data_IF_871825620008
#
_entry.id   IF_871825620008
#
_cell.length_a   1.000
_cell.length_b   1.000
_cell.length_c   1.000
_cell.angle_alpha   90.00
_cell.angle_beta   90.00
_cell.angle_gamma   90.00
#
_symmetry.space_group_name_H-M   'P 1'
#
loop_
_entity.id
_entity.type
_entity.pdbx_description
1 polymer ?
#
# COMPACT_ATOMS: atom_id res chain seq x y z
N UNK A 1 27.09 34.00 -21.13
CA UNK A 1 26.04 33.45 -20.77
C UNK A 1 26.56 32.08 -19.62
N UNK A 2 26.17 32.66 -18.57
CA UNK A 2 26.35 31.56 -17.85
C UNK A 2 25.56 30.62 -17.82
N UNK A 3 25.29 29.15 -18.07
CA UNK A 3 24.40 28.08 -18.26
C UNK A 3 24.51 27.51 -16.85
N UNK A 4 23.30 28.13 -15.83
CA UNK A 4 22.78 27.20 -14.74
C UNK A 4 23.01 26.02 -14.88
N UNK A 5 24.24 25.18 -14.31
CA UNK A 5 23.88 23.42 -14.62
C UNK A 5 23.34 23.01 -13.62
N UNK A 6 22.51 22.50 -13.59
CA UNK A 6 20.92 21.98 -13.00
C UNK A 6 21.86 21.09 -12.32
N UNK A 7 22.26 21.36 -11.05
CA UNK A 7 22.89 19.86 -9.80
C UNK A 7 21.58 19.32 -9.61
N UNK A 8 21.52 17.64 -10.35
CA UNK A 8 20.04 17.18 -9.92
C UNK A 8 21.54 16.25 -8.87
N UNK A 9 20.91 16.90 -7.66
CA UNK A 9 21.22 15.97 -5.92
C UNK A 9 20.33 14.64 -6.09
N UNK A 10 20.78 13.48 -6.75
CA UNK A 10 20.23 12.38 -5.90
C UNK A 10 20.97 11.79 -5.22
N UNK A 11 19.61 12.21 -3.33
CA UNK A 11 20.25 11.86 -2.49
C UNK A 11 18.92 10.80 -2.27
N UNK A 12 19.40 9.47 -1.66
CA UNK A 12 18.29 8.33 -1.17
C UNK A 12 18.24 9.13 0.26
N UNK A 13 17.14 9.00 0.38
CA UNK A 13 16.65 9.96 1.88
C UNK A 13 15.18 9.98 1.68
N UNK A 14 14.70 10.36 3.09
CA UNK A 14 13.40 10.23 3.20
C UNK A 14 12.67 11.56 2.72
N UNK A 15 11.56 12.11 2.31
CA UNK A 15 11.02 12.98 1.24
C UNK A 15 9.58 13.86 1.93
N UNK A 16 10.31 14.93 2.62
CA UNK A 16 8.97 15.62 3.15
C UNK A 16 8.05 16.33 1.91
N UNK A 17 7.42 16.51 1.57
CA UNK A 17 5.79 16.73 0.52
C UNK A 17 5.45 18.07 1.48
N UNK A 18 5.15 19.10 1.41
CA UNK A 18 4.60 20.28 1.85
C UNK A 18 3.08 20.59 1.05
N UNK A 19 2.12 20.61 1.19
CA UNK A 19 0.59 20.60 0.65
C UNK A 19 0.07 21.68 1.08
N UNK A 20 -0.38 22.72 0.64
CA UNK A 20 -1.72 24.00 0.72
C UNK A 20 -2.64 22.97 1.13
N UNK A 21 -3.50 23.85 1.74
CA UNK A 21 -5.02 23.23 2.23
C UNK A 21 -5.85 23.12 1.05
N UNK A 22 -5.43 23.38 -0.26
CA UNK A 22 -5.94 23.07 -1.62
C UNK A 22 -5.25 21.92 -2.21
N UNK A 23 -4.15 21.32 -1.55
CA UNK A 23 -3.71 19.90 -2.21
C UNK A 23 -2.53 20.63 -2.96
N UNK A 24 -2.00 21.37 -3.18
CA UNK A 24 -1.01 21.67 -4.15
C UNK A 24 0.59 21.42 -3.52
N UNK A 25 1.81 21.04 -4.22
CA UNK A 25 2.80 20.99 -3.84
C UNK A 25 3.70 22.51 -3.51
N UNK A 26 3.95 22.57 -2.35
CA UNK A 26 4.36 24.33 -2.61
C UNK A 26 6.14 24.07 -2.30
N UNK A 27 6.39 22.59 -1.58
CA UNK A 27 7.60 22.84 -1.10
C UNK A 27 8.09 20.70 -1.09
N UNK A 28 9.24 20.82 -1.67
CA UNK A 28 9.78 19.29 -1.52
C UNK A 28 10.56 19.49 -0.47
N UNK A 29 11.28 18.38 0.02
CA UNK A 29 12.51 18.82 1.44
C UNK A 29 12.79 17.21 1.05
N UNK A 30 14.43 17.36 0.39
CA UNK A 30 14.92 15.93 0.41
C UNK A 30 15.78 15.67 1.64
N UNK A 31 16.02 15.02 2.78
CA UNK A 31 16.54 14.82 3.84
C UNK A 31 16.58 13.58 3.94
N UNK A 32 18.01 13.32 4.97
CA UNK A 32 18.47 12.47 5.40
C UNK A 32 17.39 11.52 6.04
N UNK A 33 17.89 9.97 5.68
CA UNK A 33 17.04 8.93 6.47
C UNK A 33 17.16 8.97 8.24
N UNK A 34 16.20 9.12 9.31
CA UNK A 34 16.22 8.64 10.55
C UNK A 34 15.73 7.21 10.93
N UNK A 35 16.30 7.06 11.87
CA UNK A 35 15.68 6.18 12.79
C UNK A 35 14.34 5.78 12.75
N UNK A 36 13.61 7.03 12.88
CA UNK A 36 12.42 7.03 12.82
C UNK A 36 11.72 6.67 11.71
N UNK A 37 12.07 7.50 10.80
CA UNK A 37 11.69 6.84 9.17
C UNK A 37 11.58 5.54 9.20
N UNK A 38 12.69 4.42 9.58
CA UNK A 38 13.25 3.20 9.03
C UNK A 38 11.79 2.43 10.25
N UNK A 39 11.75 2.94 11.76
CA UNK A 39 10.62 2.75 12.23
C UNK A 39 9.58 2.43 11.73
N UNK A 40 8.87 3.84 11.06
CA UNK A 40 8.01 4.04 10.18
C UNK A 40 7.27 3.25 9.41
N UNK A 41 8.64 2.93 8.30
CA UNK A 41 8.35 2.11 7.34
C UNK A 41 8.11 0.58 7.81
N UNK A 42 9.47 0.32 8.48
CA UNK A 42 8.79 -1.20 9.48
C UNK A 42 7.04 -1.43 9.94
N UNK A 43 6.58 -0.73 10.52
CA UNK A 43 5.48 -0.73 10.64
C UNK A 43 4.60 -0.47 10.08
N UNK A 44 4.67 0.36 8.83
CA UNK A 44 3.62 0.46 7.62
C UNK A 44 3.94 -1.07 6.53
N UNK A 45 4.93 -1.69 6.93
CA UNK A 45 4.77 -3.04 5.89
C UNK A 45 3.92 -3.84 6.79
N UNK A 46 4.02 -3.81 8.22
CA UNK A 46 3.68 -4.87 9.09
C UNK A 46 2.26 -4.62 9.17
N UNK A 47 1.85 -3.02 9.34
CA UNK A 47 0.06 -3.19 8.69
C UNK A 47 -0.60 -3.83 7.80
N UNK A 48 0.18 -3.11 6.44
CA UNK A 48 -0.14 -3.46 4.65
C UNK A 48 -0.08 -5.28 4.82
N UNK A 49 0.64 -5.93 5.92
CA UNK A 49 0.77 -7.50 5.75
C UNK A 49 -0.43 -7.92 6.49
N UNK A 50 -0.50 -7.23 7.73
CA UNK A 50 -1.85 -7.72 8.38
C UNK A 50 -3.74 -7.32 7.72
N UNK A 51 -3.68 -6.57 6.87
CA UNK A 51 -4.56 -6.28 6.05
C UNK A 51 -4.74 -6.78 4.78
N UNK A 52 -3.52 -7.64 4.54
CA UNK A 52 -3.49 -8.42 3.46
C UNK A 52 -3.80 -10.07 3.93
N UNK A 53 -3.54 -10.45 4.97
CA UNK A 53 -4.01 -11.81 5.91
C UNK A 53 -5.45 -11.57 6.13
N UNK A 54 -5.86 -10.53 6.65
CA UNK A 54 -7.44 -10.10 7.26
C UNK A 54 -8.01 -10.28 5.85
N UNK A 55 -7.90 -9.49 4.48
CA UNK A 55 -8.51 -9.91 3.11
C UNK A 55 -8.39 -11.12 2.58
N UNK A 56 -7.21 -11.86 2.61
CA UNK A 56 -7.35 -13.25 2.09
C UNK A 56 -7.78 -13.88 3.03
N UNK A 57 -8.13 -13.39 4.48
CA UNK A 57 -9.07 -14.81 4.94
C UNK A 57 -10.79 -14.40 4.73
N UNK A 58 -10.74 -13.51 4.63
CA UNK A 58 -12.52 -12.73 3.94
C UNK A 58 -12.42 -13.40 2.53
N UNK A 59 -11.73 -13.58 1.44
CA UNK A 59 -11.92 -13.98 0.28
C UNK A 59 -11.90 -15.32 0.65
N UNK A 60 -11.16 -16.27 1.19
CA UNK A 60 -11.69 -17.86 1.20
C UNK A 60 -12.32 -18.30 1.73
N UNK A 61 -12.88 -17.54 3.12
CA UNK A 61 -14.36 -17.71 3.59
C UNK A 61 -15.74 -17.11 2.87
N UNK A 62 -15.65 -16.32 1.80
CA UNK A 62 -16.63 -16.02 0.41
C UNK A 62 -16.29 -17.23 -0.31
N UNK A 63 -15.28 -17.46 -0.86
CA UNK A 63 -15.00 -18.90 -1.95
C UNK A 63 -15.78 -20.20 -1.16
N UNK A 64 -15.14 -20.39 0.22
CA UNK A 64 -16.42 -21.28 1.03
C UNK A 64 -17.38 -21.79 1.21
N UNK A 65 -17.93 -20.40 1.21
CA UNK A 65 -19.43 -20.21 1.25
C UNK A 65 -20.21 -20.43 -0.13
N UNK A 66 -19.44 -19.81 -1.15
CA UNK A 66 -19.66 -20.08 -2.56
C UNK A 66 -19.74 -21.68 -2.91
N UNK A 67 -18.96 -22.13 -2.85
CA UNK A 67 -18.41 -23.70 -2.61
C UNK A 67 -19.74 -24.73 -2.43
N UNK A 68 -19.77 -24.12 -1.03
CA UNK A 68 -20.83 -24.88 -0.35
C UNK A 68 -22.01 -25.06 -1.08
N UNK A 69 -22.62 -23.35 -1.45
CA UNK A 69 -23.96 -23.35 -1.88
C UNK A 69 -23.73 -23.93 -3.33
N UNK A 70 -23.21 -24.22 -4.09
CA UNK A 70 -22.91 -24.72 -5.68
C UNK A 70 -23.02 -26.35 -5.12
N UNK A 71 -22.23 -26.95 -4.22
CA UNK A 71 -22.77 -28.17 -4.13
C UNK A 71 -24.15 -28.58 -3.63
N UNK A 72 -24.63 -27.72 -2.61
CA UNK A 72 -25.89 -28.03 -2.29
C UNK A 72 -27.15 -27.46 -3.23
N UNK A 73 -26.44 -26.50 -4.37
CA UNK A 73 -27.21 -27.01 -5.93
C UNK A 73 -27.42 -28.50 -7.08
N UNK A 74 -25.97 -28.60 -6.93
CA UNK A 74 -26.18 -29.97 -7.61
C UNK A 74 -26.61 -30.80 -7.30
N UNK A 75 -26.67 -31.07 -5.62
CA UNK A 75 -27.44 -31.98 -4.89
C UNK A 75 -28.69 -31.84 -5.19
N UNK A 76 -29.60 -30.91 -5.50
CA UNK A 76 -30.85 -30.59 -5.38
C UNK A 76 -30.83 -30.88 -6.87
N UNK A 77 -30.09 -30.58 -7.55
CA UNK A 77 -30.36 -30.68 -9.26
C UNK A 77 -30.27 -31.75 -9.57
N UNK A 78 -29.72 -33.07 -9.07
CA UNK A 78 -30.02 -34.09 -9.10
C UNK A 78 -28.19 -34.84 -10.15
N UNK A 79 -27.70 -33.71 -10.01
CA UNK A 79 -26.10 -34.27 -10.72
C UNK A 79 -25.02 -34.93 -9.91
N UNK A 80 -25.52 -34.75 -8.56
CA UNK A 80 -24.77 -36.03 -7.60
C UNK A 80 -25.81 -36.79 -6.41
#
# INVERSE_FOLDING_TARGET
MTQKKEVIDVKEGALDIHVTPNGEIYKLVNRKITKEDLNGSKLMAEMKQEQKELREKREKKEAEKELKEMVEEDKKNGFM
#
